data_IF_014486025500
#
_entry.id   IF_014486025500
#
_cell.length_a   1.000
_cell.length_b   1.000
_cell.length_c   1.000
_cell.angle_alpha   90.00
_cell.angle_beta   90.00
_cell.angle_gamma   90.00
#
_symmetry.space_group_name_H-M   'P 1'
#
loop_
_entity.id
_entity.type
_entity.pdbx_description
1 polymer ?
#
# COMPACT_ATOMS: atom_id res chain seq x y z
N UNK A 1 -23.31 -23.60 -34.06
CA UNK A 1 -22.24 -23.48 -33.13
C UNK A 1 -23.13 -23.99 -31.60
N UNK A 2 -21.87 -24.55 -30.86
CA UNK A 2 -22.51 -24.66 -29.46
C UNK A 2 -22.84 -23.80 -28.77
N UNK A 3 -23.32 -23.36 -28.33
CA UNK A 3 -24.32 -22.91 -26.90
C UNK A 3 -23.44 -22.01 -25.76
N UNK A 4 -22.61 -20.79 -25.56
CA UNK A 4 -22.23 -20.68 -24.79
C UNK A 4 -22.41 -20.87 -22.97
N UNK A 5 -21.84 -21.82 -22.54
CA UNK A 5 -21.96 -22.30 -21.17
C UNK A 5 -22.07 -21.11 -20.47
N UNK A 6 -23.10 -20.77 -19.05
CA UNK A 6 -23.13 -19.77 -18.19
C UNK A 6 -22.17 -18.77 -17.71
N UNK A 7 -20.90 -20.14 -17.34
CA UNK A 7 -19.52 -19.53 -16.59
C UNK A 7 -18.60 -18.30 -17.79
N UNK A 8 -19.34 -19.00 -19.36
CA UNK A 8 -18.82 -18.13 -20.57
C UNK A 8 -18.97 -16.94 -20.50
N UNK A 9 -20.70 -16.46 -20.35
CA UNK A 9 -21.03 -15.44 -20.48
C UNK A 9 -20.93 -14.49 -18.76
N UNK A 10 -20.95 -15.44 -17.75
CA UNK A 10 -20.43 -14.64 -16.82
C UNK A 10 -19.11 -13.81 -16.91
N UNK A 11 -18.42 -14.65 -17.04
CA UNK A 11 -16.87 -14.05 -17.65
C UNK A 11 -16.57 -12.97 -18.71
N UNK A 12 -17.48 -13.15 -19.64
CA UNK A 12 -18.06 -11.86 -20.28
C UNK A 12 -18.15 -10.69 -20.06
N UNK A 13 -19.46 -10.85 -19.20
CA UNK A 13 -19.91 -9.92 -18.31
C UNK A 13 -18.93 -8.83 -17.55
N UNK A 14 -18.37 -10.02 -16.58
CA UNK A 14 -17.08 -9.36 -16.08
C UNK A 14 -15.89 -8.55 -16.55
N UNK A 15 -15.81 -9.41 -17.72
CA UNK A 15 -14.96 -8.78 -18.78
C UNK A 15 -15.10 -6.87 -19.19
N UNK A 16 -16.29 -7.01 -19.55
CA UNK A 16 -17.46 -5.57 -20.08
C UNK A 16 -17.22 -4.81 -19.04
N UNK A 17 -17.68 -4.71 -17.71
CA UNK A 17 -17.67 -4.60 -16.97
C UNK A 17 -16.45 -3.71 -16.11
N UNK A 18 -15.18 -4.45 -16.07
CA UNK A 18 -13.94 -4.08 -16.01
C UNK A 18 -13.57 -3.09 -17.08
N UNK A 19 -13.57 -3.47 -18.43
CA UNK A 19 -13.52 -2.41 -19.37
C UNK A 19 -14.11 -0.78 -19.30
N UNK A 20 -15.13 -0.77 -18.91
CA UNK A 20 -16.14 0.18 -18.34
C UNK A 20 -15.45 0.72 -17.13
N UNK A 21 -15.50 0.06 -16.11
CA UNK A 21 -14.73 0.80 -15.70
C UNK A 21 -13.14 1.54 -15.54
N UNK A 22 -12.33 0.67 -15.94
CA UNK A 22 -10.90 0.83 -16.98
C UNK A 22 -10.76 2.17 -17.87
N UNK A 23 -12.22 2.50 -18.54
CA UNK A 23 -11.59 3.15 -19.26
C UNK A 23 -12.70 4.82 -18.58
N UNK A 24 -12.87 4.47 -17.23
CA UNK A 24 -13.10 5.77 -16.57
C UNK A 24 -12.43 5.86 -15.87
N UNK A 25 -11.35 5.25 -15.55
CA UNK A 25 -10.44 5.23 -14.22
C UNK A 25 -9.61 6.31 -14.39
N UNK A 26 -9.22 7.04 -15.43
CA UNK A 26 -8.51 8.31 -15.41
C UNK A 26 -9.32 9.64 -14.95
N UNK A 27 -10.55 9.85 -14.84
CA UNK A 27 -11.31 10.69 -15.09
C UNK A 27 -11.71 10.67 -13.13
N UNK A 28 -11.25 9.24 -12.41
CA UNK A 28 -12.17 8.94 -11.13
C UNK A 28 -10.64 8.57 -10.31
N UNK A 29 -9.62 8.54 -10.95
CA UNK A 29 -8.18 8.15 -10.05
C UNK A 29 -8.02 9.11 -9.22
N UNK A 30 -8.03 8.90 -7.72
CA UNK A 30 -7.50 9.77 -6.81
C UNK A 30 -6.24 9.98 -6.91
N UNK A 31 -5.85 11.72 -6.93
CA UNK A 31 -4.47 12.03 -6.79
C UNK A 31 -3.02 11.26 -6.48
N UNK A 32 -3.96 10.77 -5.05
CA UNK A 32 -2.66 10.04 -4.71
C UNK A 32 -2.28 8.69 -5.41
N UNK A 33 -3.28 8.04 -6.40
CA UNK A 33 -2.73 7.03 -6.72
C UNK A 33 -2.82 6.97 -7.94
N UNK A 34 -2.63 7.92 -8.84
CA UNK A 34 -2.15 8.83 -10.08
C UNK A 34 -0.41 8.99 -9.97
N UNK A 35 -0.45 10.04 -9.02
CA UNK A 35 1.01 10.20 -8.41
C UNK A 35 1.90 9.08 -8.20
N UNK A 36 1.39 7.85 -7.91
CA UNK A 36 2.02 6.99 -8.06
C UNK A 36 2.02 5.71 -9.13
N UNK A 37 1.68 6.40 -10.39
CA UNK A 37 1.45 5.43 -11.75
C UNK A 37 0.13 4.10 -11.27
N UNK A 38 -0.24 4.35 -10.20
CA UNK A 38 -1.22 2.73 -10.14
C UNK A 38 -2.85 2.81 -10.99
N UNK A 39 -2.96 1.62 -11.86
CA UNK A 39 -3.43 1.47 -12.81
C UNK A 39 -4.67 0.56 -12.25
N UNK A 40 -5.76 0.67 -13.00
CA UNK A 40 -7.35 -0.62 -12.50
C UNK A 40 -6.83 -1.89 -13.11
N UNK A 41 -6.74 -3.06 -12.69
CA UNK A 41 -6.15 -4.19 -12.22
C UNK A 41 -7.66 -5.07 -11.76
N UNK A 42 -8.11 -5.95 -12.22
CA UNK A 42 -9.13 -6.98 -11.60
C UNK A 42 -8.62 -8.03 -10.98
N UNK A 43 -7.28 -8.39 -10.81
CA UNK A 43 -6.85 -9.04 -9.45
C UNK A 43 -5.11 -8.68 -9.59
N UNK A 44 -5.11 -7.64 -9.15
CA UNK A 44 -3.45 -7.26 -8.45
C UNK A 44 -2.45 -8.41 -8.14
N UNK A 45 -1.63 -8.21 -8.50
CA UNK A 45 -0.92 -9.70 -7.44
C UNK A 45 -0.15 -8.94 -5.77
N UNK A 46 -0.51 -7.75 -5.74
CA UNK A 46 -0.49 -7.37 -4.39
C UNK A 46 -1.48 -8.69 -3.42
N UNK A 47 -2.43 -8.68 -4.27
CA UNK A 47 -3.39 -9.62 -3.57
C UNK A 47 -3.14 -10.93 -2.50
N UNK A 48 -1.72 -11.50 -3.02
CA UNK A 48 -1.04 -12.81 -2.87
C UNK A 48 -0.42 -12.22 -1.79
N UNK A 49 -0.29 -10.63 -0.93
CA UNK A 49 0.36 -10.48 0.21
C UNK A 49 -0.27 -10.47 1.81
N UNK A 50 0.26 -11.42 2.90
CA UNK A 50 -0.34 -11.35 3.83
C UNK A 50 -1.37 -10.05 4.34
N UNK A 51 -2.88 -10.52 4.67
CA UNK A 51 -4.03 -9.26 4.42
C UNK A 51 -3.46 -8.49 5.61
N UNK A 52 -2.90 -8.20 6.85
CA UNK A 52 -2.26 -7.19 7.70
C UNK A 52 -1.26 -6.14 6.76
N UNK A 53 -0.48 -6.54 5.86
CA UNK A 53 0.43 -5.85 5.27
C UNK A 53 -0.42 -5.30 4.11
N UNK A 54 -0.61 -5.64 3.85
CA UNK A 54 -1.99 -5.56 2.25
C UNK A 54 -2.57 -4.40 2.46
N UNK A 55 -2.97 -4.21 4.28
CA UNK A 55 -3.97 -2.86 4.60
C UNK A 55 -2.70 -2.12 4.81
N UNK A 56 -1.66 -2.32 5.13
CA UNK A 56 -0.51 -1.23 5.47
C UNK A 56 -0.18 -0.44 4.21
N UNK A 57 0.08 -1.36 3.31
CA UNK A 57 0.24 -0.99 1.69
C UNK A 57 -0.69 -0.11 1.62
N UNK A 58 -1.91 0.21 1.00
CA UNK A 58 -2.97 0.81 0.56
C UNK A 58 -3.73 1.61 1.60
N UNK A 59 -3.12 1.84 3.20
CA UNK A 59 -2.93 2.95 3.97
C UNK A 59 -2.23 3.96 3.39
N UNK A 60 -0.75 3.56 3.20
CA UNK A 60 -0.12 4.27 2.55
C UNK A 60 -0.35 5.07 1.21
N UNK A 61 -1.11 3.72 0.02
CA UNK A 61 -1.07 4.39 -1.16
C UNK A 61 -2.61 5.70 -1.07
N UNK A 62 -3.86 5.03 0.01
CA UNK A 62 -4.86 6.22 0.13
C UNK A 62 -4.35 7.46 0.69
N UNK A 63 -3.56 7.38 1.18
CA UNK A 63 -3.44 8.81 2.17
C UNK A 63 -3.96 8.13 3.53
N UNK A 64 -4.86 6.97 3.82
CA UNK A 64 -5.58 6.54 4.39
C UNK A 64 -4.97 5.73 5.84
N UNK A 65 -5.11 6.10 7.18
CA UNK A 65 -4.46 5.51 8.17
C UNK A 65 -4.14 5.98 9.45
N UNK A 66 -3.55 5.24 10.03
CA UNK A 66 -2.76 5.78 11.61
C UNK A 66 -1.60 6.35 11.35
N UNK A 67 -1.76 7.60 10.64
CA UNK A 67 -0.93 9.12 9.94
C UNK A 67 -1.64 10.02 10.70
N UNK A 68 -0.73 11.03 11.75
CA UNK A 68 -0.68 11.99 12.46
C UNK A 68 -1.84 13.09 11.54
N UNK A 69 -1.69 13.34 10.53
CA UNK A 69 -2.33 13.96 9.57
C UNK A 69 -3.70 13.45 9.52
N UNK A 70 -3.91 12.64 9.16
CA UNK A 70 -5.41 12.01 9.53
C UNK A 70 -6.07 12.42 10.58
N UNK A 71 -5.33 12.13 11.82
CA UNK A 71 -5.71 12.07 13.21
C UNK A 71 -5.96 13.65 13.85
N UNK A 72 -4.92 14.44 13.58
CA UNK A 72 -5.23 15.80 13.47
C UNK A 72 -6.37 16.32 12.73
N UNK A 73 -6.76 16.08 11.33
CA UNK A 73 -7.85 16.20 10.70
C UNK A 73 -8.94 16.02 11.54
N UNK A 74 -9.46 14.87 11.59
CA UNK A 74 -10.47 14.20 12.35
C UNK A 74 -10.48 14.88 14.09
N UNK A 75 -9.68 15.49 15.11
CA UNK A 75 -9.54 15.42 16.29
C UNK A 75 -9.57 14.36 16.91
N UNK A 76 -8.77 13.08 16.88
CA UNK A 76 -8.89 11.78 17.84
C UNK A 76 -7.89 12.43 18.75
N UNK A 77 -8.61 11.89 19.63
CA UNK A 77 -7.66 12.70 21.16
C UNK A 77 -6.68 11.30 21.21
N UNK A 78 -7.30 9.96 21.64
CA UNK A 78 -6.60 8.67 21.69
C UNK A 78 -5.44 8.52 20.80
N UNK A 79 -4.96 8.88 19.60
CA UNK A 79 -4.36 8.35 18.68
C UNK A 79 -2.53 8.66 18.94
N UNK A 80 -1.78 7.99 18.99
CA UNK A 80 0.11 8.06 18.70
C UNK A 80 0.22 8.49 17.31
N UNK A 81 0.55 9.79 17.37
CA UNK A 81 0.35 10.57 16.15
C UNK A 81 2.53 10.98 16.07
N UNK A 82 3.09 10.11 16.89
CA UNK A 82 4.46 9.77 16.88
C UNK A 82 4.64 8.45 17.39
N UNK A 83 5.76 7.85 16.13
CA UNK A 83 6.75 7.09 16.63
C UNK A 83 7.39 6.91 17.34
N UNK A 84 8.09 5.84 17.92
CA UNK A 84 8.73 5.25 18.83
C UNK A 84 10.26 6.26 18.68
N UNK A 85 10.39 6.61 17.47
CA UNK A 85 11.62 7.49 17.32
C UNK A 85 11.36 8.79 17.39
N UNK A 86 10.37 9.21 18.18
CA UNK A 86 9.76 10.72 18.26
C UNK A 86 9.45 11.29 17.21
N UNK A 87 9.33 11.26 15.74
CA UNK A 87 9.16 11.86 14.90
C UNK A 87 7.37 11.68 14.42
N UNK A 88 6.71 12.31 13.69
CA UNK A 88 5.32 12.37 13.76
C UNK A 88 5.00 11.58 12.58
N UNK A 89 4.16 10.09 12.74
CA UNK A 89 3.74 9.18 11.74
C UNK A 89 3.15 9.90 10.52
N UNK A 90 4.36 9.94 9.53
CA UNK A 90 3.69 9.99 8.49
C UNK A 90 3.86 9.11 6.96
N UNK A 91 2.83 9.20 5.75
CA UNK A 91 2.63 8.46 5.25
C UNK A 91 3.59 7.62 4.89
N UNK A 92 4.88 8.26 4.79
CA UNK A 92 6.49 7.47 4.18
C UNK A 92 7.24 7.42 4.95
N UNK A 93 7.22 7.59 6.58
CA UNK A 93 7.87 7.71 8.02
C UNK A 93 8.28 6.26 7.81
N UNK A 94 8.32 5.19 7.79
CA UNK A 94 8.86 3.79 7.26
C UNK A 94 10.18 3.79 6.50
N UNK A 95 10.04 4.63 5.38
CA UNK A 95 11.38 4.76 4.47
C UNK A 95 12.31 5.31 5.58
N UNK A 96 12.05 6.74 6.10
CA UNK A 96 12.74 7.66 6.71
C UNK A 96 13.17 7.57 8.05
N UNK A 97 12.39 6.47 8.64
CA UNK A 97 12.22 6.36 10.37
C UNK A 97 14.03 5.58 10.86
N UNK A 98 14.70 6.35 11.44
CA UNK A 98 15.93 5.74 12.14
C UNK A 98 16.26 4.94 12.83
N UNK A 99 15.05 4.49 13.61
CA UNK A 99 14.38 3.39 14.40
C UNK A 99 14.66 2.00 13.17
N UNK A 100 13.77 2.04 12.15
CA UNK A 100 13.38 1.50 11.52
C UNK A 100 14.68 0.97 10.76
N UNK A 101 15.50 1.59 9.73
CA UNK A 101 16.58 1.75 9.68
C UNK A 101 17.68 0.83 10.53
N UNK A 102 17.57 1.11 11.89
CA UNK A 102 18.75 0.14 12.07
C UNK A 102 18.22 -1.03 12.78
N UNK A 103 16.62 -1.36 12.68
CA UNK A 103 16.35 -2.92 12.79
C UNK A 103 16.00 -3.94 11.39
N UNK A 104 16.41 -2.68 10.07
CA UNK A 104 16.28 -3.33 9.25
C UNK A 104 17.37 -4.68 8.55
N UNK A 105 18.03 -5.72 8.23
CA UNK A 105 19.03 -6.66 8.47
C UNK A 105 19.32 -6.14 7.24
N UNK A 106 21.12 -6.52 6.84
CA UNK A 106 21.86 -5.53 6.26
C UNK A 106 21.12 -5.64 4.48
N UNK A 107 20.77 -7.13 4.03
CA UNK A 107 20.51 -7.08 2.60
C UNK A 107 19.53 -6.26 2.57
N UNK A 108 18.72 -6.01 3.72
CA UNK A 108 17.33 -5.62 2.93
C UNK A 108 17.77 -3.83 2.87
N UNK A 109 18.35 -3.49 3.51
CA UNK A 109 19.17 -1.69 3.90
C UNK A 109 19.53 -1.36 2.81
N UNK A 110 20.29 -2.23 1.98
CA UNK A 110 20.99 -2.47 0.84
C UNK A 110 20.14 -2.19 -0.73
N UNK A 111 19.00 -3.25 -0.64
CA UNK A 111 17.85 -2.87 -0.97
C UNK A 111 16.76 -1.71 -1.34
N UNK A 112 16.70 -1.80 -0.15
CA UNK A 112 15.69 -0.48 0.21
C UNK A 112 16.63 1.20 0.27
N UNK A 113 17.32 1.07 -0.28
CA UNK A 113 18.02 2.20 -0.16
C UNK A 113 18.62 2.39 -1.62
N UNK A 114 18.38 1.82 -2.13
CA UNK A 114 18.40 2.03 -3.96
C UNK A 114 17.43 2.10 -4.49
N UNK A 115 15.80 2.42 -4.00
CA UNK A 115 14.63 2.25 -4.33
C UNK A 115 13.71 3.28 -3.66
N UNK A 116 13.14 4.07 -4.48
CA UNK A 116 12.49 5.01 -4.07
C UNK A 116 10.82 4.92 -3.52
N UNK A 117 10.65 5.63 -2.69
CA UNK A 117 9.21 5.59 -1.70
C UNK A 117 7.59 5.15 -3.53
N UNK A 118 7.76 6.14 -4.09
CA UNK A 118 7.11 5.59 -5.46
C UNK A 118 7.23 3.75 -6.19
N UNK A 119 8.51 3.46 -6.47
CA UNK A 119 8.88 2.04 -6.11
C UNK A 119 7.65 0.97 -5.66
N UNK A 120 8.23 1.78 -4.16
CA UNK A 120 7.56 1.09 -3.18
C UNK A 120 6.01 0.51 -2.96
N UNK A 121 5.25 1.43 -3.05
CA UNK A 121 3.91 1.56 -3.16
C UNK A 121 3.45 1.71 -4.27
N UNK A 122 4.00 1.87 -5.51
CA UNK A 122 3.26 2.08 -6.91
C UNK A 122 3.47 0.88 -7.82
N UNK A 123 4.40 0.17 -7.65
CA UNK A 123 4.37 -1.13 -8.42
C UNK A 123 4.45 -2.53 -7.74
N UNK A 124 4.08 -3.48 -7.94
CA UNK A 124 3.86 -5.13 -7.21
C UNK A 124 5.26 -5.46 -6.90
N UNK A 125 6.42 -5.31 -7.65
CA UNK A 125 7.95 -6.08 -6.68
C UNK A 125 8.37 -4.95 -5.37
N UNK A 126 7.74 -3.56 -5.64
CA UNK A 126 7.73 -2.95 -4.59
C UNK A 126 7.00 -3.64 -3.62
N UNK A 127 5.33 -3.66 -3.87
CA UNK A 127 4.57 -3.97 -2.61
C UNK A 127 5.73 -4.90 -1.99
N UNK A 128 5.83 -5.97 -2.93
CA UNK A 128 6.39 -7.50 -2.17
C UNK A 128 7.62 -7.20 -1.74
N UNK A 129 8.77 -6.68 -1.73
CA UNK A 129 10.17 -5.73 -0.89
C UNK A 129 9.17 -5.22 0.02
N UNK A 130 8.55 -4.19 0.15
CA UNK A 130 7.82 -3.46 1.20
C UNK A 130 7.31 -4.81 2.61
N UNK A 131 6.53 -5.85 2.09
CA UNK A 131 6.15 -7.06 2.71
C UNK A 131 7.10 -7.18 3.25
N UNK A 132 8.49 -7.83 2.25
CA UNK A 132 9.31 -8.68 3.23
C UNK A 132 10.18 -7.51 4.08
N UNK A 133 10.19 -6.49 3.99
CA UNK A 133 10.95 -5.51 5.06
C UNK A 133 9.50 -5.31 6.05
N UNK A 134 8.52 -5.45 5.83
CA UNK A 134 7.27 -4.84 7.35
C UNK A 134 7.77 -6.05 7.98
N UNK A 135 7.89 -7.72 7.43
CA UNK A 135 7.76 -9.01 8.17
C UNK A 135 9.42 -8.95 8.72
N UNK A 136 9.90 -8.65 8.36
CA UNK A 136 12.09 -9.06 9.09
C UNK A 136 12.18 -7.16 9.86
N UNK A 137 11.48 -6.58 9.77
CA UNK A 137 11.24 -5.56 11.10
C UNK A 137 10.60 -5.42 12.51
N UNK A 138 9.33 -6.42 12.40
CA UNK A 138 7.88 -6.14 12.59
C UNK A 138 7.51 -4.19 13.13
N UNK A 139 8.00 -3.50 12.29
CA UNK A 139 7.70 -2.49 11.67
C UNK A 139 6.76 -1.56 12.88
N UNK A 140 5.32 -2.24 12.12
CA UNK A 140 4.03 -1.66 12.22
C UNK A 140 3.55 -2.13 14.03
N UNK A 141 4.50 -2.88 14.24
CA UNK A 141 3.74 -3.46 15.54
C UNK A 141 4.87 -3.27 16.70
N UNK A 142 6.28 -3.25 16.86
CA UNK A 142 7.34 -2.94 17.79
C UNK A 142 7.71 -1.48 17.71
N UNK A 143 8.05 -0.76 16.10
CA UNK A 143 9.11 0.14 16.42
C UNK A 143 7.95 1.19 15.70
N UNK A 144 6.80 1.38 15.15
CA UNK A 144 5.70 2.27 15.25
C UNK A 144 4.44 1.69 15.38
N UNK A 145 4.10 1.17 16.63
CA UNK A 145 2.73 0.40 16.30
C UNK A 145 1.57 1.69 16.51
N UNK A 146 0.39 0.94 15.56
CA UNK A 146 -0.66 1.54 15.13
C UNK A 146 -1.16 1.57 16.29
N UNK A 147 -2.12 2.46 16.62
CA UNK A 147 -2.95 2.71 17.77
C UNK A 147 -4.54 2.06 17.78
#
# INVERSE_FOLDING_TARGET
MPQPTLEHLNRQSKAVAFQAFASRWPSLCPRQYSDLGIVPHPRPPELCLPRHLLGRLYAARSHHGDFAAYHERFAHQDALLNCSCGKPKTLVHFYFCKRGRRATPRHLRQKMAKVSVDFLLGIAKGASLLCEWMEATNFFTEICPTR
#
